data_IF_132311775536
#
_entry.id   IF_132311775536
#
_cell.length_a   1.000
_cell.length_b   1.000
_cell.length_c   1.000
_cell.angle_alpha   90.00
_cell.angle_beta   90.00
_cell.angle_gamma   90.00
#
_symmetry.space_group_name_H-M   'P 1'
#
loop_
_entity.id
_entity.type
_entity.pdbx_description
1 polymer ?
#
# COMPACT_ATOMS: atom_id res chain seq x y z
N UNK A 1 12.22 -35.83 14.96
CA UNK A 1 11.23 -35.14 15.70
C UNK A 1 11.48 -33.66 14.13
N UNK A 2 10.28 -33.56 13.94
CA UNK A 2 10.16 -32.25 12.78
C UNK A 2 8.87 -31.28 12.94
N UNK A 3 9.32 -30.42 13.11
CA UNK A 3 8.68 -29.07 13.59
C UNK A 3 7.99 -28.63 12.62
N UNK A 4 6.49 -27.62 12.97
CA UNK A 4 5.70 -27.03 12.14
C UNK A 4 6.81 -25.60 11.22
N UNK A 5 6.41 -25.52 10.24
CA UNK A 5 6.90 -24.23 9.24
C UNK A 5 6.26 -23.12 9.07
N UNK A 6 6.33 -21.97 8.87
CA UNK A 6 5.75 -21.19 8.64
C UNK A 6 4.53 -21.31 7.66
N UNK A 7 3.35 -21.84 8.07
CA UNK A 7 2.32 -22.15 7.31
C UNK A 7 1.98 -23.45 6.81
N UNK A 8 2.42 -24.35 7.65
CA UNK A 8 1.81 -25.55 7.74
C UNK A 8 0.89 -25.96 8.62
N UNK A 9 0.03 -26.66 8.44
CA UNK A 9 -0.46 -26.97 9.59
C UNK A 9 -0.65 -28.56 9.71
N UNK A 10 -1.40 -28.75 11.07
CA UNK A 10 -1.39 -30.36 11.39
C UNK A 10 -2.74 -30.66 11.97
N UNK A 11 -3.56 -31.45 11.80
CA UNK A 11 -4.79 -31.51 12.36
C UNK A 11 -4.87 -32.89 12.68
N UNK A 12 -5.58 -33.26 14.08
CA UNK A 12 -5.84 -33.93 14.71
C UNK A 12 -6.90 -34.24 14.85
N UNK A 13 -8.08 -35.27 14.43
CA UNK A 13 -9.20 -35.93 14.30
C UNK A 13 -9.61 -36.84 15.60
N UNK A 14 -10.10 -35.73 16.76
CA UNK A 14 -10.28 -37.15 17.57
C UNK A 14 -11.50 -37.97 17.32
N UNK A 15 -12.15 -37.75 16.66
CA UNK A 15 -13.51 -38.86 16.64
C UNK A 15 -13.52 -40.01 15.93
N UNK A 16 -12.49 -39.50 14.53
CA UNK A 16 -11.70 -40.61 13.61
C UNK A 16 -10.28 -41.05 13.80
N UNK A 17 -10.00 -40.97 15.05
CA UNK A 17 -8.83 -41.20 15.60
C UNK A 17 -7.62 -41.12 14.66
N UNK A 18 -7.54 -39.87 13.35
CA UNK A 18 -6.94 -39.81 12.38
C UNK A 18 -5.56 -38.31 12.89
N UNK A 19 -4.91 -38.73 11.93
CA UNK A 19 -3.68 -37.08 12.07
C UNK A 19 -3.89 -37.03 10.57
N UNK A 20 -4.32 -35.68 10.47
CA UNK A 20 -4.39 -35.28 8.44
C UNK A 20 -3.17 -34.34 8.31
N UNK A 21 -2.48 -34.63 7.52
CA UNK A 21 -1.44 -33.72 7.29
C UNK A 21 -1.77 -32.07 6.54
N UNK A 22 -0.83 -31.68 6.36
CA UNK A 22 -1.19 -29.92 5.54
C UNK A 22 -1.95 -29.98 4.41
N UNK A 23 -1.16 -30.90 3.39
CA UNK A 23 -1.40 -31.42 2.35
C UNK A 23 -2.90 -31.37 1.92
N UNK A 24 -3.69 -32.60 2.58
CA UNK A 24 -4.62 -33.50 2.26
C UNK A 24 -5.47 -32.65 3.43
N UNK A 25 -5.54 -31.56 4.35
CA UNK A 25 -6.53 -30.90 5.10
C UNK A 25 -6.36 -29.73 3.80
N UNK A 26 -5.36 -29.07 3.30
CA UNK A 26 -5.57 -27.89 2.80
C UNK A 26 -6.18 -27.93 0.91
N UNK A 27 -6.50 -29.40 0.98
CA UNK A 27 -6.63 -30.00 -0.56
C UNK A 27 -8.45 -30.08 -0.14
N UNK A 28 -8.66 -30.77 0.79
CA UNK A 28 -10.06 -31.03 1.26
C UNK A 28 -10.41 -29.24 1.24
N UNK A 29 -10.49 -28.48 1.83
CA UNK A 29 -11.05 -26.99 1.89
C UNK A 29 -10.86 -26.34 0.75
N UNK A 30 -9.37 -26.71 0.14
CA UNK A 30 -9.98 -26.05 -1.25
C UNK A 30 -10.89 -26.16 -2.17
N UNK A 31 -11.03 -27.31 -2.21
CA UNK A 31 -12.25 -28.26 -3.10
C UNK A 31 -13.56 -28.11 -2.15
N UNK A 32 -13.88 -27.52 -1.19
CA UNK A 32 -15.10 -27.64 -0.07
C UNK A 32 -15.97 -26.77 -1.19
N UNK A 33 -15.36 -26.01 -1.92
CA UNK A 33 -16.24 -24.89 -3.02
C UNK A 33 -15.44 -24.51 -3.78
N UNK A 34 -16.00 -23.77 -4.69
CA UNK A 34 -15.23 -23.33 -5.97
C UNK A 34 -14.98 -22.28 -6.09
N UNK A 35 -13.93 -21.94 -5.51
CA UNK A 35 -13.01 -20.50 -5.02
C UNK A 35 -12.22 -20.28 -5.96
N UNK A 36 -11.65 -20.82 -7.18
CA UNK A 36 -11.14 -20.29 -8.05
C UNK A 36 -11.96 -19.50 -9.28
N UNK A 37 -13.48 -20.24 -9.44
CA UNK A 37 -14.38 -19.83 -9.94
C UNK A 37 -14.74 -18.19 -9.28
N UNK A 38 -15.10 -18.15 -8.12
CA UNK A 38 -15.48 -16.91 -7.69
C UNK A 38 -14.14 -15.61 -7.80
N UNK A 39 -12.85 -16.13 -7.58
CA UNK A 39 -11.71 -14.94 -7.80
C UNK A 39 -12.20 -14.69 -9.53
N UNK A 40 -12.09 -15.92 -10.18
CA UNK A 40 -12.36 -15.63 -11.87
C UNK A 40 -13.49 -14.55 -11.87
N UNK A 41 -14.64 -14.99 -11.41
CA UNK A 41 -16.19 -13.62 -12.24
C UNK A 41 -16.08 -12.80 -10.75
N UNK A 42 -15.74 -12.72 -10.11
CA UNK A 42 -15.95 -11.51 -9.25
C UNK A 42 -14.73 -10.99 -8.49
N UNK A 43 -13.75 -10.85 -8.71
CA UNK A 43 -12.46 -10.44 -8.54
C UNK A 43 -12.38 -9.17 -9.68
N UNK A 44 -12.19 -8.03 -9.11
CA UNK A 44 -11.94 -6.73 -10.12
C UNK A 44 -10.62 -6.13 -9.55
N UNK A 45 -9.78 -6.40 -11.02
CA UNK A 45 -8.26 -5.91 -10.83
C UNK A 45 -8.54 -4.58 -11.06
N UNK A 46 -7.45 -3.63 -10.20
CA UNK A 46 -7.43 -2.07 -10.19
C UNK A 46 -6.99 -2.11 -12.21
N UNK A 47 -5.58 -2.98 -12.27
CA UNK A 47 -5.01 -2.96 -13.47
C UNK A 47 -5.62 -2.92 -14.78
N UNK A 48 -7.26 -4.15 -15.11
CA UNK A 48 -7.85 -3.84 -15.56
C UNK A 48 -8.76 -2.68 -15.86
N UNK A 49 -9.40 -2.34 -15.01
CA UNK A 49 -9.73 -1.04 -14.79
C UNK A 49 -9.14 -0.13 -15.22
N UNK A 50 -7.52 0.61 -15.08
CA UNK A 50 -6.69 1.10 -15.55
C UNK A 50 -6.74 0.85 -17.08
N UNK A 51 -6.35 -0.20 -17.71
CA UNK A 51 -6.34 -0.56 -19.02
C UNK A 51 -7.90 -0.23 -19.87
N UNK A 52 -8.82 -0.47 -19.16
CA UNK A 52 -10.06 0.30 -20.19
C UNK A 52 -10.06 1.62 -19.99
N UNK A 53 -9.71 2.55 -18.85
CA UNK A 53 -10.30 3.64 -18.76
C UNK A 53 -8.64 4.01 -19.96
N UNK A 54 -7.52 4.13 -19.91
CA UNK A 54 -6.75 4.40 -21.40
C UNK A 54 -7.26 3.68 -22.63
N UNK A 55 -7.87 2.60 -22.45
CA UNK A 55 -8.32 2.34 -24.06
C UNK A 55 -9.47 3.17 -24.82
N UNK A 56 -10.31 3.22 -23.46
CA UNK A 56 -11.61 4.45 -24.05
C UNK A 56 -11.07 5.69 -24.45
N UNK A 57 -9.76 6.17 -24.24
CA UNK A 57 -9.10 7.40 -25.05
C UNK A 57 -9.77 8.35 -24.18
N UNK A 58 -10.33 8.35 -23.18
CA UNK A 58 -10.34 9.80 -22.39
C UNK A 58 -9.08 9.72 -21.63
N UNK A 59 -8.72 11.38 -22.41
CA UNK A 59 -7.46 12.01 -21.60
C UNK A 59 -7.81 12.17 -19.95
N UNK A 60 -7.50 12.17 -18.84
CA UNK A 60 -7.67 12.99 -18.41
C UNK A 60 -7.08 14.46 -18.72
N UNK A 61 -7.43 15.54 -19.06
CA UNK A 61 -7.71 16.62 -19.58
C UNK A 61 -6.93 17.44 -18.32
N UNK A 62 -5.73 17.11 -17.80
CA UNK A 62 -4.65 17.93 -16.46
C UNK A 62 -3.89 18.94 -17.26
N UNK A 63 -4.79 19.62 -18.17
CA UNK A 63 -4.25 21.47 -18.49
C UNK A 63 -3.05 21.30 -17.41
N UNK A 64 -1.73 21.71 -17.24
CA UNK A 64 -1.10 21.82 -16.46
C UNK A 64 -0.93 23.19 -16.40
N UNK A 65 -2.18 23.73 -15.28
CA UNK A 65 -2.40 24.92 -14.26
C UNK A 65 -1.07 25.72 -14.53
N UNK A 66 -1.26 26.81 -14.91
CA UNK A 66 -0.42 27.88 -15.91
C UNK A 66 1.16 27.96 -14.55
N UNK A 67 0.66 27.92 -13.11
CA UNK A 67 1.82 27.88 -12.12
C UNK A 67 2.92 26.68 -12.34
N UNK A 68 3.67 26.91 -12.62
CA UNK A 68 4.63 25.78 -13.56
C UNK A 68 5.95 25.69 -12.23
N UNK A 69 5.62 25.19 -11.02
CA UNK A 69 6.61 24.22 -10.23
C UNK A 69 6.58 24.79 -8.72
N UNK A 70 7.80 25.44 -8.13
CA UNK A 70 7.73 25.64 -7.28
C UNK A 70 6.55 27.06 -6.82
N UNK A 71 6.57 27.58 -7.53
CA UNK A 71 6.20 28.91 -7.50
C UNK A 71 4.29 28.76 -7.40
N UNK A 72 3.85 27.47 -7.19
CA UNK A 72 2.41 27.31 -7.33
C UNK A 72 2.17 27.50 -5.84
N UNK A 73 1.09 28.43 -5.22
CA UNK A 73 0.38 28.84 -4.19
C UNK A 73 -0.41 27.53 -3.90
N UNK A 74 -0.78 26.48 -4.24
CA UNK A 74 -0.87 25.44 -3.50
C UNK A 74 -0.07 25.03 -2.90
N UNK A 75 1.10 24.88 -3.60
CA UNK A 75 2.25 23.60 -2.63
C UNK A 75 2.63 24.51 -1.02
N UNK A 76 2.84 25.94 -0.84
CA UNK A 76 2.53 26.63 0.71
C UNK A 76 0.88 25.95 1.24
N UNK A 77 0.06 26.18 0.63
CA UNK A 77 -1.81 26.36 0.96
C UNK A 77 -1.89 24.72 1.72
N UNK A 78 -0.90 23.82 0.87
CA UNK A 78 -0.94 22.05 1.98
C UNK A 78 0.04 22.19 2.64
N UNK A 79 1.19 23.01 2.75
CA UNK A 79 2.12 23.27 3.77
C UNK A 79 3.24 22.01 2.74
N UNK A 80 4.06 22.19 1.50
CA UNK A 80 4.87 21.91 1.33
C UNK A 80 5.85 22.87 0.94
N UNK A 81 7.31 22.67 1.47
CA UNK A 81 8.15 24.06 2.06
C UNK A 81 9.23 23.18 0.65
N UNK A 82 9.82 24.43 0.50
CA UNK A 82 10.56 23.95 -0.43
C UNK A 82 12.23 22.82 0.44
N UNK A 83 12.09 22.68 1.58
CA UNK A 83 12.91 21.77 2.42
C UNK A 83 12.93 20.25 2.25
N UNK A 84 11.10 20.66 2.24
CA UNK A 84 10.38 19.06 2.62
C UNK A 84 10.18 18.16 1.30
N UNK A 85 10.20 19.58 0.23
CA UNK A 85 10.48 19.00 -1.16
C UNK A 85 11.60 18.17 -1.27
N UNK A 86 13.10 19.09 -0.98
CA UNK A 86 14.06 18.78 -1.53
C UNK A 86 14.71 17.61 -0.71
N UNK A 87 14.36 17.89 0.61
CA UNK A 87 15.06 17.12 1.83
C UNK A 87 14.39 15.05 1.66
N UNK A 88 12.75 15.05 1.47
CA UNK A 88 11.94 14.40 1.61
C UNK A 88 11.58 13.39 0.30
N UNK A 89 11.01 14.76 -0.40
CA UNK A 89 10.50 14.42 -1.47
C UNK A 89 11.87 13.71 -3.09
N UNK A 90 12.75 14.60 -2.99
CA UNK A 90 13.53 14.09 -4.27
C UNK A 90 14.04 13.19 -4.18
N UNK A 91 14.69 12.41 -2.58
CA UNK A 91 15.16 11.29 -2.28
C UNK A 91 14.71 10.19 -2.64
N UNK A 92 12.44 9.73 -2.19
CA UNK A 92 11.71 9.06 -2.93
C UNK A 92 11.57 8.88 -4.22
N UNK A 93 12.05 10.11 -5.08
CA UNK A 93 11.65 10.10 -6.62
C UNK A 93 13.25 9.39 -7.10
N UNK A 94 14.55 9.87 -6.52
CA UNK A 94 15.26 9.30 -7.00
C UNK A 94 16.44 7.89 -6.68
N UNK A 95 15.90 7.83 -5.07
CA UNK A 95 16.68 6.73 -4.39
C UNK A 95 15.25 5.20 -4.43
N UNK A 96 14.57 6.16 -4.68
CA UNK A 96 12.70 5.15 -4.46
C UNK A 96 12.66 4.64 -2.75
N UNK A 97 13.50 5.19 -1.94
CA UNK A 97 13.52 5.27 -0.67
C UNK A 97 12.76 6.50 0.10
N UNK A 98 12.58 6.08 1.19
CA UNK A 98 12.18 7.22 2.39
C UNK A 98 13.51 8.02 2.31
N UNK A 99 13.36 9.11 2.70
CA UNK A 99 14.74 10.35 2.86
C UNK A 99 14.66 9.51 4.69
N UNK A 100 16.54 9.64 5.02
CA UNK A 100 16.84 9.08 6.06
C UNK A 100 17.41 10.38 6.81
N UNK A 101 17.01 10.53 8.20
CA UNK A 101 17.57 11.52 8.83
C UNK A 101 18.28 10.82 10.18
N UNK A 102 19.18 11.83 11.00
CA UNK A 102 19.54 11.91 12.27
C UNK A 102 19.21 12.96 13.30
N UNK A 103 19.39 12.70 14.64
CA UNK A 103 19.73 13.18 15.50
C UNK A 103 17.72 13.33 16.15
N UNK A 104 17.49 13.90 17.61
CA UNK A 104 16.16 13.88 17.64
C UNK A 104 15.48 15.27 16.89
N UNK A 105 13.80 15.19 17.20
CA UNK A 105 13.07 16.13 16.39
C UNK A 105 13.15 17.38 18.00
N UNK A 106 13.60 18.46 17.58
CA UNK A 106 14.08 19.26 18.82
C UNK A 106 12.53 20.50 18.36
N UNK A 107 11.99 20.42 17.12
CA UNK A 107 10.57 21.46 17.56
C UNK A 107 9.68 21.08 17.99
N UNK A 108 9.34 22.09 18.28
CA UNK A 108 7.95 22.59 19.09
C UNK A 108 6.93 21.32 18.71
N UNK A 109 6.44 21.24 19.77
CA UNK A 109 4.97 19.96 19.39
C UNK A 109 3.93 20.83 18.60
N UNK A 110 3.02 20.15 17.67
CA UNK A 110 2.24 21.12 17.12
C UNK A 110 1.35 21.75 17.70
N UNK A 111 0.94 21.64 18.24
CA UNK A 111 -0.06 22.47 19.20
C UNK A 111 0.28 23.62 19.83
N UNK A 112 2.00 23.66 20.14
CA UNK A 112 2.42 24.74 20.49
C UNK A 112 3.18 25.57 19.65
N UNK A 113 2.89 25.54 18.77
CA UNK A 113 3.48 25.99 17.54
C UNK A 113 3.10 27.31 16.62
N UNK A 114 3.60 28.33 17.12
CA UNK A 114 2.93 29.20 16.06
C UNK A 114 2.99 29.48 14.74
N UNK A 115 4.06 27.99 14.02
CA UNK A 115 3.93 27.96 12.37
C UNK A 115 2.22 26.93 12.85
N UNK A 116 1.79 26.65 11.18
CA UNK A 116 0.27 25.85 11.20
C UNK A 116 1.06 24.82 10.88
N UNK A 117 1.07 23.89 11.57
CA UNK A 117 1.05 22.42 11.05
C UNK A 117 0.32 21.75 10.39
N UNK A 118 0.32 20.64 9.31
CA UNK A 118 -0.66 20.14 8.63
C UNK A 118 -1.46 18.77 10.01
N UNK A 119 -2.70 18.73 9.89
CA UNK A 119 -3.65 17.72 10.91
C UNK A 119 -2.65 16.07 10.90
N UNK A 120 -1.69 16.20 10.35
CA UNK A 120 -1.06 14.64 9.84
C UNK A 120 0.43 14.55 10.55
#
# INVERSE_FOLDING_TARGET
KSRLKPGRMLLVDTEKKSVIQDVELKRKIALSRPHSQWIKDQMIKMQDLRKMFYDSGKTLNLSPSTASGFHDKRLPLFGYTNEGINMLLLPMISDKKEALGSMGNDSTLACLTTFSPLTY
#
